data_IF_055364378688
#
_entry.id   IF_055364378688
#
_cell.length_a   1.000
_cell.length_b   1.000
_cell.length_c   1.000
_cell.angle_alpha   90.00
_cell.angle_beta   90.00
_cell.angle_gamma   90.00
#
_symmetry.space_group_name_H-M   'P 1'
#
loop_
_entity.id
_entity.type
_entity.pdbx_description
1 polymer ?
#
# COMPACT_ATOMS: atom_id res chain seq x y z
N UNK A 1 -15.40 0.90 13.14
CA UNK A 1 -15.13 1.17 11.87
C UNK A 1 -13.49 1.96 11.89
N UNK A 2 -13.12 1.25 10.89
CA UNK A 2 -11.53 1.24 10.37
C UNK A 2 -11.29 3.11 9.94
N UNK A 3 -9.97 3.59 10.00
CA UNK A 3 -9.90 4.82 9.38
C UNK A 3 -9.97 5.15 8.15
N UNK A 4 -10.48 5.29 7.26
CA UNK A 4 -10.02 5.74 5.37
C UNK A 4 -8.54 6.06 5.50
N UNK A 5 -8.30 5.30 4.26
CA UNK A 5 -7.14 5.82 3.77
C UNK A 5 -7.26 7.35 3.23
N UNK A 6 -7.83 7.67 2.43
CA UNK A 6 -8.45 9.01 1.79
C UNK A 6 -9.60 9.25 2.46
N UNK A 7 -9.41 11.12 2.16
CA UNK A 7 -11.00 11.67 2.80
C UNK A 7 -11.33 13.15 2.17
N UNK A 8 -9.93 13.50 1.27
CA UNK A 8 -10.38 14.22 0.77
C UNK A 8 -11.36 14.15 -0.52
N UNK A 9 -12.30 14.80 -1.04
CA UNK A 9 -12.95 14.93 -1.91
C UNK A 9 -12.75 14.58 -3.19
N UNK A 10 -11.32 15.46 -3.31
CA UNK A 10 -10.38 15.60 -4.39
C UNK A 10 -9.52 13.92 -4.81
N UNK A 11 -9.48 13.17 -3.82
CA UNK A 11 -8.50 12.22 -3.71
C UNK A 11 -9.64 11.13 -4.29
N UNK A 12 -10.60 11.17 -3.54
CA UNK A 12 -11.97 10.41 -3.83
C UNK A 12 -12.12 10.04 -5.15
N UNK A 13 -12.38 11.22 -5.69
CA UNK A 13 -13.03 11.21 -6.92
C UNK A 13 -11.60 10.90 -8.24
N UNK A 14 -10.87 10.88 -7.36
CA UNK A 14 -9.64 10.50 -8.38
C UNK A 14 -9.09 9.25 -8.30
N UNK A 15 -9.38 8.28 -7.60
CA UNK A 15 -9.37 6.81 -7.33
C UNK A 15 -11.05 6.02 -7.61
N UNK A 16 -11.86 7.08 -8.11
CA UNK A 16 -13.37 6.47 -8.47
C UNK A 16 -13.15 5.13 -9.20
N UNK A 17 -13.66 4.46 -8.92
CA UNK A 17 -13.41 2.31 -9.83
C UNK A 17 -12.23 1.97 -9.33
N UNK A 18 -11.47 2.44 -8.56
CA UNK A 18 -9.87 1.30 -8.52
C UNK A 18 -10.34 0.95 -6.73
N UNK A 19 -9.66 -0.21 -6.72
CA UNK A 19 -9.31 -1.22 -6.31
C UNK A 19 -8.13 -1.24 -5.78
N UNK A 20 -7.66 -1.29 -4.39
CA UNK A 20 -6.77 -1.81 -3.78
C UNK A 20 -6.50 -3.33 -2.61
N UNK A 21 -5.76 -3.79 -2.99
CA UNK A 21 -5.41 -4.82 -2.00
C UNK A 21 -4.21 -4.73 -0.78
N UNK A 22 -4.07 -4.21 -0.28
CA UNK A 22 -3.48 -3.63 1.04
C UNK A 22 -3.03 -4.77 2.39
N UNK A 23 -1.93 -4.49 2.20
CA UNK A 23 -1.48 -4.90 4.48
C UNK A 23 -1.69 -3.94 5.06
N UNK A 24 -2.56 -3.69 6.03
CA UNK A 24 -2.21 -2.66 7.23
C UNK A 24 -1.34 -2.83 8.23
N UNK A 25 -0.27 -2.13 8.71
CA UNK A 25 0.42 -2.27 9.70
C UNK A 25 -0.08 -1.49 11.09
N UNK A 26 0.24 -1.78 12.20
CA UNK A 26 -0.80 -1.27 13.40
C UNK A 26 -0.19 -1.40 14.68
N UNK A 27 1.46 -1.58 14.58
CA UNK A 27 2.55 -1.71 15.36
C UNK A 27 3.53 -1.06 15.07
N UNK A 28 4.62 -1.00 15.38
CA UNK A 28 6.20 -1.01 15.16
C UNK A 28 6.39 -0.27 14.24
N UNK A 29 6.16 -0.75 12.68
CA UNK A 29 5.67 -0.16 11.65
C UNK A 29 4.71 1.11 11.47
N UNK A 30 3.91 1.11 11.91
CA UNK A 30 3.09 1.90 11.88
C UNK A 30 3.43 3.80 12.72
N UNK A 31 3.59 3.21 14.16
CA UNK A 31 4.37 4.10 14.72
C UNK A 31 5.71 4.97 14.00
N UNK A 32 6.68 3.71 13.35
CA UNK A 32 8.06 4.78 12.19
C UNK A 32 7.20 5.25 11.12
N UNK A 33 5.91 5.00 10.46
CA UNK A 33 5.38 5.66 9.23
C UNK A 33 4.69 6.98 9.82
N UNK A 34 4.12 6.75 10.72
CA UNK A 34 2.85 8.41 11.58
C UNK A 34 4.56 9.56 11.84
N UNK A 35 5.62 8.75 12.65
CA UNK A 35 6.69 9.53 12.97
C UNK A 35 7.28 10.19 11.50
N UNK A 36 7.28 9.46 10.57
CA UNK A 36 8.18 9.68 9.48
C UNK A 36 7.08 11.28 8.78
N UNK A 37 5.73 10.69 8.44
CA UNK A 37 4.41 11.57 8.09
C UNK A 37 4.51 12.93 8.43
N UNK A 38 4.34 13.12 10.15
CA UNK A 38 4.00 13.84 10.83
C UNK A 38 5.50 15.09 10.63
N UNK A 39 6.53 14.58 10.50
CA UNK A 39 8.00 15.12 10.26
C UNK A 39 8.08 15.91 9.29
N UNK A 40 7.52 14.98 8.33
CA UNK A 40 7.29 15.56 6.46
C UNK A 40 6.15 16.55 6.21
N UNK A 41 5.35 16.70 7.29
CA UNK A 41 4.03 17.31 7.07
C UNK A 41 4.43 18.70 7.76
N UNK A 42 5.03 18.54 9.26
CA UNK A 42 5.32 20.17 9.80
C UNK A 42 6.78 20.67 8.67
N UNK A 43 6.88 20.48 7.74
CA UNK A 43 7.57 20.97 6.58
C UNK A 43 8.18 21.09 5.56
N UNK A 44 6.30 20.73 4.79
CA UNK A 44 5.33 21.05 4.10
C UNK A 44 3.92 20.80 4.35
N UNK A 45 2.95 21.43 3.55
CA UNK A 45 1.61 20.96 3.42
C UNK A 45 1.77 20.34 1.64
N UNK A 46 1.16 19.33 2.22
CA UNK A 46 1.25 18.08 0.96
C UNK A 46 0.28 16.49 1.01
N UNK A 47 -0.32 16.22 0.03
CA UNK A 47 -1.56 15.48 0.06
C UNK A 47 -0.58 14.26 0.67
N UNK A 48 -1.86 13.68 1.07
CA UNK A 48 -0.87 11.87 2.08
C UNK A 48 -1.92 11.15 2.41
N UNK A 49 -1.67 9.80 1.98
CA UNK A 49 -2.68 8.89 3.27
C UNK A 49 -3.09 9.46 4.78
N UNK A 50 -3.76 8.80 4.95
CA UNK A 50 -4.19 9.32 6.23
C UNK A 50 -4.88 8.15 6.89
N UNK A 51 -3.94 7.35 6.84
CA UNK A 51 -3.98 6.09 7.21
C UNK A 51 -2.55 4.79 6.93
N UNK A 52 -1.55 4.00 7.09
CA UNK A 52 -0.44 3.63 7.08
C UNK A 52 -0.92 2.32 6.41
N UNK A 53 -0.33 1.63 4.86
CA UNK A 53 -0.79 0.79 4.16
C UNK A 53 0.08 0.79 3.09
N UNK A 54 0.26 -0.73 3.11
CA UNK A 54 1.66 -1.23 2.23
C UNK A 54 0.30 -2.10 0.56
N UNK A 55 0.37 -1.46 -0.47
CA UNK A 55 -0.18 -1.75 -1.54
C UNK A 55 0.25 -3.05 -1.91
N UNK A 56 -0.47 -4.27 -2.09
CA UNK A 56 0.15 -5.43 -2.72
C UNK A 56 -0.15 -5.65 -4.37
N UNK A 57 -1.26 -4.99 -4.75
CA UNK A 57 -2.21 -4.83 -5.74
C UNK A 57 -3.05 -3.79 -5.93
N UNK A 58 -3.07 -3.01 -7.26
CA UNK A 58 -3.81 -2.28 -7.59
C UNK A 58 -4.77 -2.53 -8.77
N UNK A 59 -6.48 -2.36 -8.90
CA UNK A 59 -6.97 -2.62 -9.86
C UNK A 59 -8.21 -2.03 -10.02
N UNK A 60 -8.32 -1.96 -11.44
CA UNK A 60 -10.06 -1.26 -11.90
C UNK A 60 -10.88 -1.66 -12.79
N UNK A 61 -12.16 -2.67 -11.93
CA UNK A 61 -13.08 -3.54 -11.94
C UNK A 61 -14.15 -3.01 -11.41
N UNK A 62 -14.81 -1.58 -11.37
CA UNK A 62 -16.00 -1.87 -11.00
C UNK A 62 -17.03 -2.59 -10.96
N UNK A 63 -17.04 -2.88 -11.84
CA UNK A 63 -18.00 -4.33 -12.01
C UNK A 63 -18.12 -5.87 -11.83
N UNK A 64 -16.88 -5.93 -11.39
CA UNK A 64 -16.08 -7.06 -11.56
C UNK A 64 -15.76 -7.44 -9.81
N UNK A 65 -16.05 -6.61 -9.18
CA UNK A 65 -15.27 -6.74 -7.54
C UNK A 65 -15.82 -8.25 -6.85
N UNK A 66 -17.17 -8.43 -7.40
CA UNK A 66 -17.20 -9.68 -6.49
C UNK A 66 -16.17 -10.83 -6.53
N UNK A 67 -16.01 -10.78 -8.31
CA UNK A 67 -15.05 -11.69 -8.44
C UNK A 67 -13.87 -11.97 -8.41
N UNK A 68 -13.69 -9.86 -8.48
CA UNK A 68 -12.18 -9.98 -7.71
C UNK A 68 -12.08 -10.23 -6.33
N UNK A 69 -12.80 -10.34 -5.63
CA UNK A 69 -13.05 -10.31 -3.55
C UNK A 69 -13.12 -12.19 -3.62
N UNK A 70 -13.91 -12.72 -4.44
CA UNK A 70 -13.55 -14.31 -4.76
C UNK A 70 -12.00 -14.82 -4.86
N UNK A 71 -11.16 -14.13 -5.79
CA UNK A 71 -10.22 -14.21 -6.04
C UNK A 71 -9.20 -14.05 -4.59
N UNK A 72 -9.29 -12.96 -4.29
CA UNK A 72 -8.54 -12.76 -3.04
C UNK A 72 -8.55 -13.54 -1.93
N UNK A 73 -10.37 -13.44 -1.53
CA UNK A 73 -10.07 -15.16 -0.37
C UNK A 73 -9.35 -16.17 -0.72
N UNK A 74 -9.67 -16.72 -2.09
CA UNK A 74 -8.92 -17.41 -2.58
C UNK A 74 -7.61 -17.97 -2.04
N UNK A 75 -6.92 -16.70 -2.31
CA UNK A 75 -5.73 -16.18 -2.39
C UNK A 75 -5.38 -16.65 -1.03
N UNK A 76 -5.78 -15.62 -0.43
CA UNK A 76 -6.12 -15.20 1.75
C UNK A 76 -6.11 -17.21 2.47
N UNK A 77 -6.86 -17.69 2.11
CA UNK A 77 -7.06 -18.96 2.38
C UNK A 77 -5.45 -19.86 2.53
N UNK A 78 -4.47 -19.64 1.63
CA UNK A 78 -2.99 -20.43 1.54
C UNK A 78 -2.47 -18.90 2.24
N UNK A 79 -2.18 -18.37 2.42
CA UNK A 79 -1.82 -17.20 3.27
C UNK A 79 -1.27 -17.47 4.38
N UNK A 80 0.39 -17.47 5.11
CA UNK A 80 0.32 -17.39 6.31
C UNK A 80 0.67 -15.83 6.73
N UNK A 81 0.93 -15.66 7.84
CA UNK A 81 1.14 -14.14 8.40
C UNK A 81 2.38 -13.45 7.73
N UNK A 82 1.84 -12.56 7.54
CA UNK A 82 3.43 -11.64 6.86
C UNK A 82 3.91 -10.64 7.66
N UNK A 83 5.02 -11.27 7.60
CA UNK A 83 6.30 -10.23 7.97
C UNK A 83 6.92 -8.86 7.13
N UNK A 84 6.36 -7.93 8.16
CA UNK A 84 6.94 -6.54 7.51
C UNK A 84 7.67 -5.64 8.52
N UNK A 85 8.94 -5.42 7.67
CA UNK A 85 10.20 -4.51 8.18
C UNK A 85 10.38 -3.52 7.38
N UNK A 86 10.69 -2.28 8.40
CA UNK A 86 10.72 -0.87 7.56
C UNK A 86 12.17 -0.92 7.51
N UNK A 87 13.00 -0.50 6.24
CA UNK A 87 14.41 -0.67 6.55
C UNK A 87 14.76 1.08 5.87
N UNK A 88 14.45 1.96 5.47
CA UNK A 88 14.81 3.10 5.12
C UNK A 88 13.43 4.09 4.80
N UNK A 89 13.86 5.44 5.05
CA UNK A 89 12.83 6.31 4.36
C UNK A 89 13.58 6.58 2.89
N UNK A 90 12.87 6.11 1.72
CA UNK A 90 13.14 6.61 0.30
C UNK A 90 12.43 7.49 -0.27
N UNK A 91 12.50 7.59 -1.31
CA UNK A 91 11.79 8.33 -2.82
C UNK A 91 11.35 7.83 -3.79
N UNK A 92 10.15 7.65 -4.79
CA UNK A 92 9.85 7.77 -5.95
C UNK A 92 10.06 9.18 -6.77
N UNK A 93 10.89 8.80 -7.79
CA UNK A 93 11.64 9.88 -8.40
C UNK A 93 10.26 10.74 -9.57
N UNK A 94 10.51 11.45 -9.76
CA UNK A 94 9.43 12.27 -11.05
C UNK A 94 9.40 10.85 -11.90
N UNK A 95 8.02 10.79 -12.32
CA UNK A 95 7.10 12.05 -12.64
C UNK A 95 6.07 12.00 -10.85
N UNK A 96 6.49 10.98 -10.39
CA UNK A 96 5.69 10.64 -8.90
C UNK A 96 5.65 11.41 -7.87
N UNK A 97 6.95 11.55 -7.90
CA UNK A 97 7.63 12.32 -6.35
C UNK A 97 6.87 11.95 -5.04
N UNK A 98 7.11 10.90 -4.52
CA UNK A 98 6.48 10.66 -3.41
C UNK A 98 7.84 10.00 -2.35
N UNK A 99 7.28 10.77 -1.27
CA UNK A 99 8.66 9.97 -0.14
C UNK A 99 7.64 8.87 0.87
N UNK A 100 8.55 7.74 0.58
CA UNK A 100 8.34 6.67 0.73
C UNK A 100 8.65 6.01 2.39
N UNK A 101 8.34 5.13 3.46
CA UNK A 101 8.86 4.51 4.14
C UNK A 101 8.90 2.77 3.16
N UNK A 102 10.08 2.82 2.41
CA UNK A 102 10.56 1.59 2.02
C UNK A 102 10.68 0.39 3.07
N UNK A 103 9.98 -0.93 3.20
CA UNK A 103 10.04 -2.36 3.36
C UNK A 103 11.51 -2.83 2.90
N UNK A 104 11.85 -3.81 3.83
CA UNK A 104 12.49 -5.17 3.11
C UNK A 104 12.14 -6.06 2.96
N UNK A 105 12.48 -6.58 1.39
CA UNK A 105 11.78 -7.72 1.16
C UNK A 105 11.88 -9.25 1.61
N UNK A 106 11.15 -8.78 2.80
CA UNK A 106 10.81 -10.44 3.51
C UNK A 106 10.52 -11.71 2.86
N UNK A 107 10.95 -12.77 3.15
CA UNK A 107 10.61 -14.20 1.93
C UNK A 107 9.07 -13.88 2.32
N UNK A 108 8.10 -13.81 3.21
CA UNK A 108 7.20 -14.05 3.22
C UNK A 108 6.19 -12.89 3.06
N UNK A 109 6.70 -12.04 2.13
CA UNK A 109 6.13 -10.40 2.01
C UNK A 109 6.45 -10.45 0.48
N UNK A 110 7.52 -11.33 -0.40
CA UNK A 110 7.71 -11.89 -1.77
C UNK A 110 6.70 -12.60 -2.25
N UNK A 111 6.54 -13.91 -1.40
CA UNK A 111 6.12 -15.03 -1.43
C UNK A 111 4.60 -14.77 -1.30
N UNK A 112 3.77 -13.70 -0.98
CA UNK A 112 2.16 -12.94 -0.56
C UNK A 112 2.08 -12.57 -1.91
N UNK A 113 3.39 -12.21 -2.63
CA UNK A 113 3.08 -11.01 -3.83
C UNK A 113 3.11 -12.06 -4.73
N UNK A 114 4.23 -13.01 -5.04
CA UNK A 114 4.21 -14.02 -5.73
C UNK A 114 3.00 -14.91 -5.97
N UNK A 115 2.57 -15.42 -4.88
CA UNK A 115 1.44 -16.00 -5.16
C UNK A 115 0.49 -15.32 -5.41
N UNK A 116 -0.56 -13.87 -5.31
CA UNK A 116 -1.10 -13.02 -5.64
C UNK A 116 -0.91 -13.20 -6.88
N UNK A 117 0.31 -12.68 -7.45
CA UNK A 117 0.52 -12.66 -9.43
C UNK A 117 0.11 -14.05 -9.99
N UNK A 118 0.70 -15.26 -9.27
CA UNK A 118 -0.10 -16.45 -10.10
C UNK A 118 -1.52 -16.98 -9.92
N UNK A 119 -1.87 -16.66 -8.93
CA UNK A 119 -3.58 -16.53 -8.89
C UNK A 119 -4.30 -15.25 -9.95
N UNK A 120 -3.51 -15.02 -10.31
CA UNK A 120 -3.98 -13.46 -11.25
C UNK A 120 -3.63 -13.85 -13.11
N UNK A 121 -2.72 -14.76 -12.80
CA UNK A 121 -1.95 -15.22 -14.11
C UNK A 121 -3.48 -16.23 -14.90
N UNK A 122 -4.03 -15.97 -16.28
CA UNK A 122 -4.90 -16.58 -16.35
C UNK A 122 -6.22 -15.65 -16.80
N UNK A 123 -6.41 -14.53 -15.40
CA UNK A 123 -7.85 -13.73 -15.56
C UNK A 123 -7.05 -12.83 -16.34
N UNK A 124 -8.68 -12.20 -16.56
CA UNK A 124 -8.43 -11.23 -17.22
C UNK A 124 -8.67 -9.36 -16.52
N UNK A 125 -8.45 -9.73 -15.23
CA UNK A 125 -9.05 -8.65 -14.09
C UNK A 125 -7.70 -7.38 -14.93
N UNK A 126 -8.24 -5.99 -14.92
CA UNK A 126 -7.48 -5.34 -15.20
C UNK A 126 -6.53 -4.62 -14.07
N UNK A 127 -5.08 -5.54 -13.89
CA UNK A 127 -4.23 -4.79 -13.02
C UNK A 127 -3.66 -3.37 -12.91
N UNK A 128 -4.00 -2.38 -12.06
CA UNK A 128 -2.64 -0.80 -12.32
C UNK A 128 -1.43 -1.00 -11.87
N UNK A 129 -0.59 -0.54 -12.34
CA UNK A 129 0.89 -0.35 -12.40
C UNK A 129 1.57 -2.23 -12.12
N UNK A 130 1.41 -2.92 -13.21
CA UNK A 130 1.76 -4.33 -12.83
C UNK A 130 3.09 -4.43 -13.00
N UNK A 131 3.46 -5.09 -12.45
CA UNK A 131 5.31 -4.84 -12.39
C UNK A 131 5.66 -6.18 -11.91
N UNK A 132 6.69 -6.47 -12.16
CA UNK A 132 7.47 -8.38 -11.43
C UNK A 132 7.82 -7.96 -10.38
N UNK A 133 8.15 -9.42 -9.82
CA UNK A 133 8.27 -9.24 -8.36
C UNK A 133 9.24 -8.40 -7.97
N UNK A 134 10.54 -8.42 -8.66
CA UNK A 134 11.92 -7.86 -8.37
C UNK A 134 11.70 -6.37 -8.76
N UNK A 135 10.29 -5.95 -9.70
CA UNK A 135 11.00 -4.50 -9.73
C UNK A 135 9.97 -3.87 -8.50
N UNK A 136 9.15 -4.66 -7.92
CA UNK A 136 8.24 -4.16 -6.95
C UNK A 136 8.50 -3.80 -5.65
N UNK A 137 8.50 -2.68 -5.23
CA UNK A 137 9.27 -1.97 -4.24
C UNK A 137 8.50 -1.83 -3.40
N UNK A 138 8.10 -2.38 -2.13
CA UNK A 138 7.18 -2.82 -0.99
C UNK A 138 7.23 -1.52 0.07
N UNK A 139 6.50 -0.79 0.17
CA UNK A 139 6.76 0.79 0.69
C UNK A 139 4.96 0.83 1.20
N UNK A 140 4.77 1.91 2.07
CA UNK A 140 4.23 3.01 2.57
C UNK A 140 4.35 4.46 1.79
N UNK A 141 3.54 4.75 1.06
CA UNK A 141 3.66 6.05 0.85
C UNK A 141 3.28 6.85 2.18
N UNK A 142 4.29 8.05 2.53
CA UNK A 142 4.60 9.05 3.31
C UNK A 142 3.65 10.66 2.99
N UNK A 143 4.24 10.92 1.96
CA UNK A 143 3.89 12.36 1.70
C UNK A 143 3.74 12.26 -0.67
N UNK A 144 2.71 12.89 -0.81
CA UNK A 144 2.55 12.86 -2.34
C UNK A 144 3.60 14.25 -3.03
N UNK A 145 4.42 14.41 -3.32
CA UNK A 145 4.77 15.68 -3.27
C UNK A 145 4.98 16.38 -5.11
N UNK A 146 4.34 15.75 -6.07
CA UNK A 146 3.80 15.69 -7.57
C UNK A 146 3.76 17.06 -7.96
N UNK A 147 3.19 18.08 -7.06
CA UNK A 147 3.30 19.50 -7.46
C UNK A 147 4.06 20.37 -7.27
N UNK A 148 6.05 19.86 -6.78
CA UNK A 148 7.06 20.10 -6.36
C UNK A 148 7.71 20.92 -7.67
N UNK A 149 8.27 21.84 -7.34
CA UNK A 149 8.86 22.44 -8.37
C UNK A 149 10.70 21.71 -8.39
N UNK A 150 11.18 21.13 -9.94
CA UNK A 150 12.53 20.32 -9.45
C UNK A 150 13.32 20.31 -8.60
N UNK A 151 13.97 21.75 -8.42
CA UNK A 151 14.84 22.29 -7.70
C UNK A 151 14.40 21.89 -5.94
N UNK A 152 13.11 21.90 -5.29
CA UNK A 152 12.70 22.05 -4.31
C UNK A 152 12.28 20.24 -4.03
N UNK A 153 11.45 19.62 -4.91
CA UNK A 153 12.19 17.82 -5.09
C UNK A 153 13.25 17.72 -5.12
N UNK A 154 14.34 18.21 -5.59
CA UNK A 154 15.51 17.09 -5.35
C UNK A 154 15.78 17.76 -3.75
N UNK A 155 15.92 18.48 -3.30
CA UNK A 155 16.25 19.26 -2.05
C UNK A 155 15.39 18.42 -0.40
N UNK A 156 14.35 18.31 -1.33
CA UNK A 156 13.32 17.51 -0.62
C UNK A 156 13.88 15.26 -0.52
N UNK A 157 14.04 15.38 -1.56
CA UNK A 157 14.80 14.06 -1.71
C UNK A 157 15.99 13.51 -1.14
N UNK A 158 16.57 14.65 -1.06
CA UNK A 158 18.18 14.46 -0.52
C UNK A 158 18.08 14.22 0.77
N UNK A 159 17.58 15.60 1.58
CA UNK A 159 16.93 15.52 2.82
C UNK A 159 16.23 14.15 3.28
N UNK A 160 15.49 13.58 2.92
CA UNK A 160 14.68 12.03 3.23
C UNK A 160 14.99 11.04 3.20
N UNK A 161 15.85 10.81 2.12
CA UNK A 161 16.51 9.40 2.24
C UNK A 161 17.66 9.30 3.21
N UNK A 162 17.56 7.96 4.00
CA UNK A 162 18.11 7.72 4.99
C UNK A 162 17.80 6.32 5.42
N UNK A 163 18.75 5.18 5.59
CA UNK A 163 18.42 3.96 6.54
C UNK A 163 18.01 4.17 7.74
N UNK A 164 17.01 3.28 8.33
CA UNK A 164 16.94 2.92 9.34
C UNK A 164 17.79 2.62 10.84
N UNK A 165 17.89 3.31 11.40
CA UNK A 165 19.21 2.51 12.68
C UNK A 165 18.63 1.40 13.53
N UNK A 166 17.04 1.58 13.69
CA UNK A 166 16.22 0.53 14.29
C UNK A 166 15.28 -0.27 12.68
N UNK A 167 15.36 -1.27 12.61
CA UNK A 167 14.35 -2.02 11.61
C UNK A 167 13.36 -2.41 12.28
N UNK A 168 12.19 -1.42 12.99
CA UNK A 168 11.22 -2.03 13.32
C UNK A 168 10.25 -3.23 12.29
N UNK A 169 10.24 -3.97 12.99
CA UNK A 169 9.14 -5.23 12.75
C UNK A 169 7.97 -5.70 12.74
N UNK A 170 6.72 -6.09 12.29
CA UNK A 170 5.43 -6.38 12.85
C UNK A 170 5.22 -7.49 11.81
N UNK A 171 3.86 -8.63 12.41
CA UNK A 171 3.53 -9.59 11.68
C UNK A 171 2.38 -9.31 11.52
N UNK A 172 1.41 -9.06 10.22
CA UNK A 172 0.33 -8.71 9.86
C UNK A 172 -0.79 -10.47 9.08
N UNK A 173 -1.57 -10.52 9.80
CA UNK A 173 -2.26 -11.68 9.60
C UNK A 173 -3.58 -11.69 8.92
N UNK A 174 -3.96 -10.31 7.91
CA UNK A 174 -5.38 -10.25 7.19
C UNK A 174 -4.31 -9.30 5.90
N UNK A 175 -5.30 -9.09 5.40
CA UNK A 175 -5.05 -8.35 4.00
C UNK A 175 -6.49 -7.28 4.07
N UNK A 176 -6.61 -6.39 3.40
CA UNK A 176 -7.78 -5.20 3.25
C UNK A 176 -8.27 -5.28 2.00
N UNK A 177 -9.13 -5.64 1.52
CA UNK A 177 -9.31 -4.83 -0.04
C UNK A 177 -10.29 -3.69 -0.03
N UNK A 178 -9.82 -2.63 -0.68
CA UNK A 178 -10.44 -1.22 -0.67
C UNK A 178 -10.42 -0.84 -1.92
N UNK A 179 -12.12 -0.14 -1.81
CA UNK A 179 -12.57 0.14 -3.13
C UNK A 179 -13.00 1.78 -3.24
N UNK A 180 -13.12 2.31 -4.03
CA UNK A 180 -13.51 3.68 -4.08
C UNK A 180 -15.08 3.76 -5.00
N UNK A 181 -16.00 3.92 -4.87
CA UNK A 181 -17.11 3.93 -5.55
C UNK A 181 -18.47 5.09 -4.87
N UNK A 182 -19.01 5.65 -5.37
CA UNK A 182 -19.74 6.90 -5.61
C UNK A 182 -18.91 8.34 -4.48
N UNK A 183 -17.87 8.45 -4.74
CA UNK A 183 -17.25 9.46 -3.95
C UNK A 183 -16.61 9.10 -2.82
N UNK A 184 -17.02 7.68 -1.94
CA UNK A 184 -16.67 7.08 -1.03
C UNK A 184 -15.91 5.80 -1.00
N UNK A 185 -14.97 5.71 0.29
CA UNK A 185 -14.19 4.14 0.40
C UNK A 185 -14.84 3.76 1.37
N UNK A 186 -14.45 2.27 0.15
CA UNK A 186 -15.20 1.33 1.05
C UNK A 186 -13.98 -0.19 1.74
N UNK A 187 -14.54 -1.23 2.37
CA UNK A 187 -13.59 -2.22 2.78
C UNK A 187 -13.53 -3.11 3.05
N UNK A 188 -12.88 -4.18 2.92
CA UNK A 188 -13.34 -5.36 3.49
C UNK A 188 -12.11 -6.31 3.77
N UNK A 189 -12.44 -6.63 5.87
CA UNK A 189 -10.78 -7.20 5.58
C UNK A 189 -10.92 -9.01 5.57
N UNK A 190 -9.94 -9.35 4.71
CA UNK A 190 -10.01 -10.85 4.73
C UNK A 190 -8.77 -11.23 5.56
N UNK A 191 -9.10 -12.36 6.59
CA UNK A 191 -8.10 -12.79 7.31
C UNK A 191 -7.19 -13.66 6.42
N UNK A 192 -6.02 -14.19 7.01
CA UNK A 192 -5.14 -14.97 6.03
C UNK A 192 -5.84 -16.37 7.39
N UNK A 193 -5.28 -17.54 5.81
CA UNK A 193 -5.34 -19.54 6.62
C UNK A 193 -6.76 -19.66 7.26
N UNK A 194 -7.89 -19.02 7.20
CA UNK A 194 -9.09 -18.94 7.40
C UNK A 194 -9.72 -19.65 6.32
N UNK A 195 -10.22 -21.07 6.65
CA UNK A 195 -10.97 -21.81 5.54
C UNK A 195 -12.06 -21.45 6.32
N UNK A 196 -13.14 -21.01 5.33
CA UNK A 196 -14.55 -20.46 5.23
C UNK A 196 -15.37 -22.00 5.60
N UNK A 197 -15.38 -22.32 6.68
CA UNK A 197 -16.33 -23.77 7.37
C UNK A 197 -17.60 -23.14 7.28
N UNK A 198 -17.79 -23.77 5.72
CA UNK A 198 -19.28 -23.96 5.03
C UNK A 198 -20.12 -24.59 5.87
#
# INVERSE_FOLDING_TARGET
MRRPFMTSPAQLESLEGQQYLVLRPTRAVSDVYRAEQKSALGRMDAPHPHTEHVTLRAFHEPKRREELLALIREWAVAQRPIEVVAEAVDVFPAPWQVVILRLRRTPSLVSAYANLSEALEGTDLRRLDERSTEDWTFHLSVIYAKTLAPAAWTELSHKSRRSLSSRPAETISEAELVWYEDGAEHSEVIPFGLRSFR
#
